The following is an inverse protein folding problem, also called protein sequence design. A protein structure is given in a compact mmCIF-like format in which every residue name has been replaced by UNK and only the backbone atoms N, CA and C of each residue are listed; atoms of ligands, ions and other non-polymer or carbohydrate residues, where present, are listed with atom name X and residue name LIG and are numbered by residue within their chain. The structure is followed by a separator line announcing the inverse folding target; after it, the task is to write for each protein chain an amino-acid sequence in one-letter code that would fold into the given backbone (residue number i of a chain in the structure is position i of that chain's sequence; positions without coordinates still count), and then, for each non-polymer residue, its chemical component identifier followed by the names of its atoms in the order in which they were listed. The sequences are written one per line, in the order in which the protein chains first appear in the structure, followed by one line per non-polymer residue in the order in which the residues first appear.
data_IF_491142312331
#
_entry.id   IF_491142312331
#
_cell.length_a   1.000
_cell.length_b   1.000
_cell.length_c   1.000
_cell.angle_alpha   90.00
_cell.angle_beta   90.00
_cell.angle_gamma   90.00
#
_symmetry.space_group_name_H-M   'P 1'
#
loop_
_entity.id
_entity.type
_entity.pdbx_description
1 polymer ?
#
# COMPACT_ATOMS: atom_id res chain seq x y z
N UNK A 1 -64.55 -19.61 -24.07
CA UNK A 1 -63.89 -18.63 -23.71
C UNK A 1 -62.62 -19.66 -23.44
N UNK A 2 -61.70 -18.18 -23.60
CA UNK A 2 -59.94 -18.75 -23.92
C UNK A 2 -59.68 -18.23 -22.55
N UNK A 3 -58.55 -18.58 -21.99
CA UNK A 3 -57.25 -17.81 -21.01
C UNK A 3 -56.58 -19.27 -20.65
N UNK A 4 -55.35 -18.90 -21.37
CA UNK A 4 -54.45 -19.98 -21.50
C UNK A 4 -53.23 -20.07 -20.46
N UNK A 5 -52.42 -20.51 -20.20
CA UNK A 5 -51.10 -20.95 -19.62
C UNK A 5 -49.92 -19.79 -19.75
N UNK A 6 -50.68 -18.71 -20.29
CA UNK A 6 -49.39 -17.52 -20.07
C UNK A 6 -49.14 -16.99 -19.10
N UNK A 7 -49.43 -17.25 -17.97
CA UNK A 7 -49.07 -16.98 -16.71
C UNK A 7 -47.80 -17.46 -15.60
N UNK A 8 -47.48 -19.02 -16.54
CA UNK A 8 -46.83 -19.27 -15.59
C UNK A 8 -45.45 -19.31 -15.81
N UNK A 9 -44.97 -19.23 -17.07
CA UNK A 9 -43.93 -18.54 -17.78
C UNK A 9 -43.18 -17.55 -17.20
N UNK A 10 -43.91 -16.28 -17.66
CA UNK A 10 -43.70 -15.15 -16.67
C UNK A 10 -43.50 -14.97 -15.35
N UNK A 11 -44.57 -15.56 -14.75
CA UNK A 11 -43.94 -15.92 -13.05
C UNK A 11 -42.94 -16.53 -12.73
N UNK A 12 -42.34 -17.55 -13.52
CA UNK A 12 -41.09 -17.94 -13.41
C UNK A 12 -39.90 -17.10 -13.57
N UNK A 13 -40.14 -16.63 -14.33
CA UNK A 13 -38.91 -15.37 -15.03
C UNK A 13 -39.19 -14.23 -13.85
N UNK A 14 -40.69 -13.78 -13.23
CA UNK A 14 -40.65 -12.63 -11.94
C UNK A 14 -39.74 -13.87 -10.46
N UNK A 15 -40.17 -14.57 -10.67
CA UNK A 15 -39.31 -15.36 -9.08
C UNK A 15 -37.73 -15.71 -9.51
N UNK A 16 -37.28 -15.62 -10.77
CA UNK A 16 -36.08 -15.95 -10.99
C UNK A 16 -35.57 -14.93 -10.77
N UNK A 17 -35.74 -13.30 -11.71
CA UNK A 17 -35.06 -11.89 -11.29
C UNK A 17 -35.46 -11.46 -9.70
N UNK A 18 -36.62 -11.92 -8.92
CA UNK A 18 -36.59 -11.78 -7.31
C UNK A 18 -35.54 -12.33 -6.87
N UNK A 19 -35.03 -13.42 -6.89
CA UNK A 19 -33.77 -14.44 -6.22
C UNK A 19 -32.63 -13.94 -6.73
N UNK A 20 -32.62 -13.44 -8.17
CA UNK A 20 -31.10 -12.96 -8.51
C UNK A 20 -30.88 -11.45 -7.63
N UNK A 21 -31.96 -10.86 -7.73
CA UNK A 21 -31.92 -9.31 -6.84
C UNK A 21 -31.76 -10.17 -5.33
N UNK A 22 -31.90 -10.76 -4.63
CA UNK A 22 -31.75 -11.32 -3.46
C UNK A 22 -30.46 -11.47 -2.93
N UNK A 23 -29.98 -12.50 -4.01
CA UNK A 23 -28.36 -12.86 -4.26
C UNK A 23 -27.29 -11.64 -4.46
N UNK A 24 -27.89 -10.96 -5.46
CA UNK A 24 -27.36 -9.56 -5.26
C UNK A 24 -27.13 -8.88 -4.25
N UNK A 25 -28.13 -8.61 -3.37
CA UNK A 25 -28.18 -7.86 -2.22
C UNK A 25 -27.44 -8.51 -1.28
N UNK A 26 -27.61 -9.76 -1.03
CA UNK A 26 -26.60 -10.41 -0.05
C UNK A 26 -24.84 -10.37 -0.68
N UNK A 27 -24.50 -10.43 -1.67
CA UNK A 27 -23.32 -10.59 -1.93
C UNK A 27 -22.78 -9.06 -1.56
N UNK A 28 -23.41 -7.96 -1.68
CA UNK A 28 -23.18 -6.64 -1.73
C UNK A 28 -23.18 -6.41 0.24
N UNK A 29 -24.19 -7.18 0.54
CA UNK A 29 -23.79 -7.11 2.10
C UNK A 29 -22.90 -7.96 2.74
N UNK A 30 -22.43 -8.91 2.21
CA UNK A 30 -20.83 -9.78 2.95
C UNK A 30 -19.92 -8.88 2.18
N UNK A 31 -19.70 -8.32 1.17
CA UNK A 31 -19.15 -7.40 0.83
C UNK A 31 -18.49 -5.95 1.27
N UNK A 32 -19.99 -5.80 1.11
CA UNK A 32 -19.78 -4.50 2.56
C UNK A 32 -18.80 -4.72 3.72
N UNK A 33 -19.19 -6.02 4.67
CA UNK A 33 -18.88 -6.61 5.62
C UNK A 33 -17.34 -6.99 5.39
N UNK A 34 -16.85 -7.48 4.50
CA UNK A 34 -15.36 -8.08 4.18
C UNK A 34 -14.64 -6.45 4.30
N UNK A 35 -15.13 -5.56 3.14
CA UNK A 35 -14.23 -4.48 2.99
C UNK A 35 -14.48 -3.94 4.18
N UNK A 36 -15.52 -3.85 5.38
CA UNK A 36 -14.93 -3.03 7.05
C UNK A 36 -14.27 -3.75 7.11
N UNK A 37 -14.20 -4.69 8.04
CA UNK A 37 -13.10 -5.58 8.23
C UNK A 37 -11.43 -5.53 7.64
N UNK A 38 -11.62 -5.68 6.15
CA UNK A 38 -10.71 -5.38 5.57
C UNK A 38 -9.95 -4.11 6.09
N UNK A 39 -10.69 -2.85 5.51
CA UNK A 39 -10.48 -1.90 5.84
C UNK A 39 -9.56 -0.99 7.81
N UNK A 40 -10.56 -1.74 8.20
CA UNK A 40 -10.58 -1.54 9.47
C UNK A 40 -8.66 -2.41 9.95
N UNK A 41 -8.85 -3.40 9.47
CA UNK A 41 -7.44 -3.97 9.66
C UNK A 41 -6.49 -3.28 8.68
N UNK A 42 -6.58 -2.87 7.99
CA UNK A 42 -5.39 -1.92 7.33
C UNK A 42 -5.28 -0.83 8.54
N UNK A 43 -6.49 -0.10 9.08
CA UNK A 43 -6.01 1.11 9.30
C UNK A 43 -5.37 0.69 11.14
N UNK A 44 -5.72 -0.68 11.78
CA UNK A 44 -5.04 -0.98 12.45
C UNK A 44 -3.39 -0.95 12.39
N UNK A 45 -3.34 -1.95 11.06
CA UNK A 45 -1.45 -2.33 10.68
C UNK A 45 -1.45 -0.37 10.52
N UNK A 46 -1.87 -0.25 9.68
CA UNK A 46 -1.08 1.69 9.81
C UNK A 46 -0.73 1.86 10.89
N UNK A 47 -1.88 2.18 12.06
CA UNK A 47 -1.97 3.21 13.18
C UNK A 47 -0.43 2.19 14.29
N UNK A 48 -0.54 0.66 13.99
CA UNK A 48 0.55 0.34 14.39
C UNK A 48 2.02 0.39 14.08
N UNK A 49 1.94 0.63 12.75
CA UNK A 49 3.62 1.00 11.64
C UNK A 49 3.86 2.52 12.34
N UNK A 50 2.54 3.41 12.55
CA UNK A 50 3.09 4.88 12.46
C UNK A 50 3.75 4.66 14.30
N UNK A 51 3.07 4.05 14.87
CA UNK A 51 3.53 3.69 16.28
C UNK A 51 4.63 3.30 16.55
N UNK A 52 4.95 2.00 16.04
CA UNK A 52 6.31 1.46 15.71
C UNK A 52 7.38 2.70 15.56
N UNK A 53 6.79 3.19 14.43
CA UNK A 53 7.88 4.10 13.75
C UNK A 53 8.62 5.62 15.03
N UNK A 54 7.42 6.12 16.07
CA UNK A 54 7.20 6.95 17.00
C UNK A 54 8.14 6.61 18.11
N UNK A 55 7.78 5.29 18.68
CA UNK A 55 8.57 4.63 19.65
C UNK A 55 9.32 4.52 18.95
N UNK A 56 10.18 3.92 17.64
CA UNK A 56 11.52 3.66 17.60
C UNK A 56 12.58 4.65 17.01
N UNK A 57 11.85 6.29 16.72
CA UNK A 57 12.83 7.31 16.89
C UNK A 57 13.09 7.73 18.68
N UNK A 58 11.95 7.49 19.41
CA UNK A 58 12.27 7.43 20.66
C UNK A 58 13.71 6.87 21.17
N UNK A 59 13.25 5.84 21.29
CA UNK A 59 13.99 4.65 21.46
C UNK A 59 15.35 5.40 20.87
N UNK A 60 15.62 5.37 19.21
CA UNK A 60 16.94 5.60 19.09
C UNK A 60 17.88 6.87 19.71
N UNK A 61 16.84 7.57 20.02
CA UNK A 61 17.51 8.83 20.74
C UNK A 61 17.86 8.54 22.00
N UNK A 62 17.34 7.72 22.62
CA UNK A 62 17.41 7.06 24.10
C UNK A 62 19.20 6.69 23.97
N UNK A 63 18.76 5.37 23.09
CA UNK A 63 20.28 4.76 22.95
C UNK A 63 21.23 5.52 22.63
N UNK A 64 21.08 6.54 21.16
CA UNK A 64 22.20 7.73 21.05
C UNK A 64 23.00 8.19 22.55
N UNK A 65 21.98 8.69 22.70
CA UNK A 65 22.12 9.51 24.21
C UNK A 65 23.10 8.32 25.24
N UNK A 66 22.21 6.78 25.76
CA UNK A 66 23.16 5.80 26.39
C UNK A 66 24.36 5.70 25.80
N UNK A 67 24.70 5.13 24.32
CA UNK A 67 26.07 4.99 23.12
C UNK A 67 26.62 6.48 23.46
N UNK A 68 26.64 7.60 23.47
CA UNK A 68 27.38 9.04 24.30
C UNK A 68 28.32 9.13 25.34
N UNK A 69 27.09 8.44 26.90
CA UNK A 69 27.41 8.63 27.66
C UNK A 69 28.51 7.12 28.17
N UNK A 70 27.94 6.51 27.70
CA UNK A 70 28.89 5.08 27.77
C UNK A 70 30.35 5.64 27.29
N UNK A 71 30.40 6.32 25.95
CA UNK A 71 31.44 6.43 25.11
C UNK A 71 32.59 7.16 26.34
N UNK A 72 31.86 8.15 26.57
CA UNK A 72 32.49 9.35 27.74
C UNK A 72 32.85 9.27 28.78
N UNK A 73 32.83 7.67 29.11
CA UNK A 73 33.50 7.31 30.15
C UNK A 73 34.82 6.10 29.81
N UNK A 74 35.56 6.17 28.29
CA UNK A 74 36.41 5.32 28.07
C UNK A 74 36.87 6.58 26.91
N UNK A 75 36.35 8.27 26.69
CA UNK A 75 37.28 9.04 26.22
C UNK A 75 37.55 9.98 27.09
N UNK A 76 37.09 10.27 28.58
CA UNK A 76 36.67 10.88 29.31
C UNK A 76 36.04 12.70 28.58
N UNK A 77 35.67 12.82 27.92
CA UNK A 77 34.69 13.82 27.31
C UNK A 77 33.44 13.23 26.45
N UNK A 78 32.40 13.89 27.51
CA UNK A 78 31.19 13.96 26.24
C UNK A 78 30.77 14.59 25.15
N UNK A 79 31.43 15.67 25.22
CA UNK A 79 31.79 16.15 23.83
C UNK A 79 32.07 15.42 22.89
N UNK A 80 33.56 14.89 23.16
CA UNK A 80 34.42 14.19 22.16
C UNK A 80 33.19 12.91 21.67
N UNK A 81 32.84 12.38 22.63
CA UNK A 81 31.89 11.18 22.46
C UNK A 81 30.89 11.13 21.88
N UNK A 82 30.01 12.40 21.85
CA UNK A 82 28.87 12.94 20.81
C UNK A 82 29.41 13.19 19.73
N UNK A 83 30.27 13.44 19.27
CA UNK A 83 31.15 14.28 18.07
C UNK A 83 31.39 13.30 17.38
N UNK A 84 31.73 11.86 18.10
CA UNK A 84 32.39 10.31 17.40
C UNK A 84 30.99 9.64 17.13
N UNK A 85 30.22 9.58 17.90
CA UNK A 85 28.53 8.73 17.66
C UNK A 85 27.55 9.51 16.79
N UNK A 86 27.53 11.01 16.54
CA UNK A 86 27.15 12.14 15.96
C UNK A 86 27.80 11.75 14.56
N UNK A 87 29.26 12.14 14.24
CA UNK A 87 29.80 11.13 13.03
C UNK A 87 29.28 10.08 12.05
N UNK A 88 29.48 8.66 13.26
CA UNK A 88 29.07 7.50 12.78
C UNK A 88 28.10 7.80 12.05
N UNK A 89 27.13 8.22 13.02
CA UNK A 89 25.43 8.23 12.75
C UNK A 89 25.07 8.87 10.75
N UNK A 90 25.94 10.18 11.31
CA UNK A 90 25.86 11.31 9.89
C UNK A 90 26.80 10.21 8.45
N UNK A 91 27.85 9.38 8.77
CA UNK A 91 28.06 8.11 7.85
C UNK A 91 26.78 7.31 7.25
N UNK A 92 26.01 6.72 8.01
CA UNK A 92 25.28 6.00 8.15
C UNK A 92 23.92 6.33 7.37
N UNK A 93 23.55 8.14 7.55
CA UNK A 93 22.60 8.26 6.94
C UNK A 93 22.69 9.02 5.58
N UNK A 94 23.98 9.01 5.33
CA UNK A 94 24.42 9.55 4.28
C UNK A 94 24.24 8.25 3.30
N UNK A 95 24.92 7.15 4.05
CA UNK A 95 24.94 5.47 2.74
C UNK A 95 22.94 5.39 2.48
N UNK A 96 21.97 5.58 3.26
CA UNK A 96 20.80 5.28 3.62
C UNK A 96 20.53 6.41 2.68
N UNK A 97 20.53 8.07 2.62
CA UNK A 97 20.18 8.60 1.57
C UNK A 97 20.35 8.21 0.14
N UNK A 98 22.09 7.65 0.18
CA UNK A 98 22.31 7.04 -1.59
C UNK A 98 21.55 5.81 -1.99
N UNK A 99 21.28 5.00 -0.80
CA UNK A 99 20.32 3.91 -1.61
C UNK A 99 19.00 4.40 -1.35
N UNK A 100 18.48 4.82 -1.10
CA UNK A 100 17.11 5.60 -1.05
C UNK A 100 16.84 6.22 -2.70
N UNK A 101 18.07 7.37 -2.80
CA UNK A 101 18.22 7.65 -3.90
C UNK A 101 18.09 6.47 -5.05
N UNK A 102 18.68 6.09 -5.00
CA UNK A 102 18.28 4.97 -5.71
C UNK A 102 17.12 4.12 -5.95
N UNK A 103 16.93 3.93 -5.04
CA UNK A 103 15.18 3.00 -4.93
C UNK A 103 14.10 4.17 -5.42
N UNK A 104 14.38 5.34 -5.49
CA UNK A 104 13.36 6.53 -6.15
C UNK A 104 13.70 6.46 -7.16
N UNK A 105 14.79 6.08 -7.82
CA UNK A 105 15.05 6.59 -9.02
C UNK A 105 13.84 5.77 -10.02
N UNK A 106 13.31 7.01 -11.00
CA UNK A 106 12.37 6.73 -11.71
C UNK A 106 12.51 5.66 -12.89
N UNK A 107 13.53 5.58 -12.83
CA UNK A 107 14.01 4.09 -13.63
C UNK A 107 13.85 3.00 -13.41
N UNK A 108 13.32 2.71 -12.38
CA UNK A 108 13.00 1.47 -11.44
C UNK A 108 12.11 1.95 -11.39
N UNK A 109 11.05 2.65 -11.20
CA UNK A 109 9.44 2.85 -11.37
C UNK A 109 8.28 2.73 -12.56
N UNK A 110 9.52 3.26 -13.55
CA UNK A 110 8.84 3.48 -14.70
C UNK A 110 8.61 1.78 -15.28
N UNK A 111 7.26 1.45 -15.74
CA UNK A 111 7.33 -0.23 -16.26
C UNK A 111 7.97 0.02 -17.56
N UNK A 112 9.19 -0.49 -17.83
CA UNK A 112 9.66 -0.57 -19.27
C UNK A 112 9.10 -1.69 -20.39
N UNK A 113 8.08 -2.26 -19.27
CA UNK A 113 7.10 -3.48 -19.87
C UNK A 113 5.91 -2.69 -20.83
N UNK A 114 5.23 -2.09 -19.87
CA UNK A 114 3.86 -1.49 -20.25
C UNK A 114 3.68 -0.55 -21.12
N UNK A 115 4.82 0.16 -21.14
CA UNK A 115 4.88 1.52 -21.91
C UNK A 115 5.25 0.84 -23.39
N UNK A 116 5.93 -0.02 -23.40
CA UNK A 116 6.22 -0.65 -24.58
C UNK A 116 4.98 -1.41 -25.57
N UNK A 117 4.02 -2.19 -24.72
CA UNK A 117 2.80 -2.47 -25.43
C UNK A 117 1.91 -1.53 -25.63
N UNK A 118 1.52 -0.34 -24.53
CA UNK A 118 0.82 0.44 -25.08
C UNK A 118 1.06 1.29 -25.80
N UNK A 119 2.35 1.67 -26.39
CA UNK A 119 2.70 2.28 -27.46
C UNK A 119 2.63 1.16 -29.03
N UNK A 120 2.60 -0.32 -28.87
CA UNK A 120 2.22 -1.01 -30.08
C UNK A 120 1.04 -0.62 -30.41
N UNK A 121 0.20 -1.34 -29.17
CA UNK A 121 -1.50 -1.41 -29.40
C UNK A 121 -1.99 0.18 -29.96
N UNK A 122 -1.46 1.41 -29.39
CA UNK A 122 -1.45 2.42 -30.18
C UNK A 122 -1.24 2.90 -31.25
N UNK A 123 0.06 2.34 -31.75
CA UNK A 123 0.26 2.20 -33.57
C UNK A 123 -0.56 1.42 -34.24
N UNK A 124 -1.04 0.26 -33.60
CA UNK A 124 -1.91 -0.94 -34.14
C UNK A 124 -3.60 -0.30 -34.43
N UNK A 125 -4.09 0.68 -33.05
CA UNK A 125 -5.05 1.40 -33.23
C UNK A 125 -5.35 2.89 -34.72
N UNK A 126 -3.97 3.20 -34.58
CA UNK A 126 -3.89 4.34 -35.35
C UNK A 126 -3.45 4.02 -36.85
N UNK A 127 -3.51 3.13 -37.36
CA UNK A 127 -3.10 2.31 -38.54
C UNK A 127 -4.52 1.30 -38.83
N UNK A 128 -5.22 1.20 -38.19
CA UNK A 128 -6.98 1.10 -38.64
C UNK A 128 -7.63 2.04 -38.46
N UNK A 129 -7.59 3.13 -37.91
CA UNK A 129 -8.28 4.79 -38.36
C UNK A 129 -7.78 4.85 -39.39
N UNK A 130 -6.91 5.20 -39.81
CA UNK A 130 -6.05 5.84 -40.96
C UNK A 130 -6.40 4.82 -42.15
N UNK A 131 -6.87 3.74 -42.52
CA UNK A 131 -6.65 3.13 -43.51
C UNK A 131 -8.56 2.36 -44.16
#
# INVERSE_FOLDING_TARGET
MSNGPQSSIQSLVGDALRETSELARKEMALFRTEMTSNVRTLFIGLALMVGAGVFGVVALFVLVDALVKWLATVVHSEALSALIVGGVLLVVAIVFALIGRNAMSLSTLAPTRTTRQMRQDARALSERVSG
#
